data_IF_290851453531
#
_entry.id   IF_290851453531
#
_cell.length_a   1.000
_cell.length_b   1.000
_cell.length_c   1.000
_cell.angle_alpha   90.00
_cell.angle_beta   90.00
_cell.angle_gamma   90.00
#
_symmetry.space_group_name_H-M   'P 1'
#
loop_
_entity.id
_entity.type
_entity.pdbx_description
1 polymer ?
#
# COMPACT_ATOMS: atom_id res chain seq x y z
N UNK A 1 25.56 1.16 -2.85
CA UNK A 1 24.68 0.95 -3.10
C UNK A 1 23.57 0.83 -2.12
N UNK A 2 22.28 1.66 -1.41
CA UNK A 2 21.77 1.64 -0.13
C UNK A 2 21.32 0.82 -0.27
N UNK A 3 20.80 -0.08 1.29
CA UNK A 3 20.03 -1.08 1.35
C UNK A 3 18.48 -0.73 1.26
N UNK A 4 17.29 -1.19 0.56
CA UNK A 4 16.36 -0.78 0.94
C UNK A 4 15.46 -1.07 2.01
N UNK A 5 14.47 -0.01 2.66
CA UNK A 5 13.72 -0.18 3.79
C UNK A 5 12.66 -0.40 3.67
N UNK A 6 12.30 -1.37 4.68
CA UNK A 6 10.57 -1.87 5.01
C UNK A 6 10.02 -0.87 5.79
N UNK A 7 9.20 -0.18 5.93
CA UNK A 7 8.40 0.81 6.23
C UNK A 7 6.95 0.58 6.66
N UNK A 8 6.30 0.68 7.47
CA UNK A 8 4.83 0.39 7.99
C UNK A 8 4.64 2.28 8.49
N UNK A 9 3.45 2.37 7.74
CA UNK A 9 2.82 3.48 8.27
C UNK A 9 0.99 3.11 8.65
N UNK A 10 0.86 3.24 10.00
CA UNK A 10 -0.11 1.65 10.45
C UNK A 10 -1.38 2.86 11.68
N UNK A 11 -2.08 3.06 12.09
CA UNK A 11 -3.09 3.62 13.35
C UNK A 11 -4.28 3.96 12.71
N UNK A 12 -4.92 4.19 13.88
CA UNK A 12 -6.17 4.54 14.16
C UNK A 12 -6.40 6.36 12.83
N UNK A 13 -5.46 6.73 13.12
CA UNK A 13 -5.77 8.34 12.77
C UNK A 13 -5.36 8.72 11.04
N UNK A 14 -5.85 9.89 10.55
CA UNK A 14 -5.71 9.76 8.91
C UNK A 14 -4.29 10.09 8.60
N UNK A 15 -4.19 10.07 7.39
CA UNK A 15 -2.93 11.09 6.64
C UNK A 15 -2.00 9.43 6.38
N UNK A 16 -1.94 8.52 6.70
CA UNK A 16 -1.33 6.97 6.13
C UNK A 16 -1.29 7.34 4.86
N UNK A 17 -2.20 7.22 3.68
CA UNK A 17 -2.10 7.31 2.13
C UNK A 17 -1.38 8.52 2.23
N UNK A 18 -1.57 9.90 2.52
CA UNK A 18 -1.25 11.08 2.21
C UNK A 18 1.32 11.71 2.58
N UNK A 19 1.22 10.43 3.67
CA UNK A 19 2.16 10.51 3.94
C UNK A 19 3.07 9.17 3.27
N UNK A 20 2.51 8.36 2.58
CA UNK A 20 3.33 7.04 1.45
C UNK A 20 2.99 7.98 0.66
N UNK A 21 1.88 8.78 0.16
CA UNK A 21 1.97 9.69 -1.24
C UNK A 21 3.44 10.36 -1.37
N UNK A 22 3.24 11.63 -0.34
CA UNK A 22 4.45 12.23 -0.31
C UNK A 22 5.80 11.67 -0.14
N UNK A 23 6.19 10.63 0.79
CA UNK A 23 7.44 9.94 0.40
C UNK A 23 7.37 9.67 -0.76
N UNK A 24 6.55 9.21 -1.80
CA UNK A 24 6.65 8.62 -3.37
C UNK A 24 7.11 9.81 -3.94
N UNK A 25 6.57 10.98 -3.97
CA UNK A 25 7.09 12.10 -4.23
C UNK A 25 8.57 12.77 -4.08
N UNK A 26 8.52 12.48 -2.68
CA UNK A 26 10.05 13.11 -2.36
C UNK A 26 11.44 11.94 -2.90
N UNK A 27 10.81 10.74 -3.10
CA UNK A 27 11.31 9.88 -3.85
C UNK A 27 11.73 9.83 -5.36
N UNK A 28 10.64 9.89 -6.35
CA UNK A 28 11.01 10.94 -7.40
C UNK A 28 11.74 12.27 -7.75
N UNK A 29 11.75 13.43 -6.83
CA UNK A 29 12.51 14.53 -6.69
C UNK A 29 14.40 13.98 -6.62
N UNK A 30 14.55 12.48 -6.32
CA UNK A 30 15.52 11.92 -6.47
C UNK A 30 15.76 11.31 -7.22
N UNK A 31 14.73 11.27 -8.19
CA UNK A 31 15.16 10.35 -9.72
C UNK A 31 14.77 8.48 -9.73
N UNK A 32 14.23 8.51 -8.51
CA UNK A 32 13.73 6.99 -8.32
C UNK A 32 12.36 6.54 -8.45
N UNK A 33 12.56 5.54 -9.30
CA UNK A 33 11.11 5.14 -9.59
C UNK A 33 9.94 4.42 -8.75
N UNK A 34 8.69 4.64 -8.67
CA UNK A 34 7.67 4.77 -7.90
C UNK A 34 6.69 4.01 -8.40
N UNK A 35 6.17 3.08 -7.80
CA UNK A 35 5.16 2.49 -7.81
C UNK A 35 4.47 2.14 -6.93
N UNK A 36 2.95 2.62 -6.76
CA UNK A 36 2.08 2.28 -5.97
C UNK A 36 0.58 1.79 -6.31
N UNK A 37 0.53 0.70 -5.01
CA UNK A 37 -0.72 -0.50 -5.34
C UNK A 37 -1.32 0.07 -4.11
N UNK A 38 -3.03 0.18 -4.62
CA UNK A 38 -3.96 0.42 -3.96
C UNK A 38 -4.73 -0.41 -3.60
N UNK A 39 -5.53 -1.26 -2.05
CA UNK A 39 -6.47 -1.95 -1.67
C UNK A 39 -7.17 -1.27 -1.41
N UNK A 40 -8.10 -2.37 -1.10
CA UNK A 40 -9.74 -1.89 -0.53
C UNK A 40 -10.24 -0.54 -0.59
N UNK A 41 -9.65 -0.03 -2.00
CA UNK A 41 -10.49 1.07 -2.01
C UNK A 41 -11.43 0.90 -3.30
N UNK A 42 -12.61 1.81 -3.30
CA UNK A 42 -12.90 1.84 -4.39
C UNK A 42 -12.64 2.58 -5.28
N UNK A 43 -13.39 3.22 -6.49
CA UNK A 43 -12.62 4.17 -7.89
C UNK A 43 -12.01 5.06 -7.31
N UNK A 44 -10.93 5.59 -7.71
CA UNK A 44 -10.24 6.48 -8.06
C UNK A 44 -11.19 7.83 -8.30
N UNK A 45 -11.66 9.29 -7.90
CA UNK A 45 -12.04 9.71 -8.68
C UNK A 45 -11.13 10.74 -9.61
N UNK A 46 -11.80 10.67 -10.92
CA UNK A 46 -11.42 11.25 -12.49
C UNK A 46 -10.40 12.33 -12.00
N UNK A 47 -10.25 13.31 -11.17
CA UNK A 47 -9.33 14.70 -10.68
C UNK A 47 -8.17 14.08 -10.17
N UNK A 48 -8.40 13.13 -9.10
CA UNK A 48 -6.80 12.68 -8.66
C UNK A 48 -6.56 11.75 -9.40
N UNK A 49 -6.81 10.75 -10.21
CA UNK A 49 -6.53 9.86 -11.52
C UNK A 49 -4.96 11.05 -12.09
N UNK A 50 -6.19 11.80 -12.68
CA UNK A 50 -5.23 13.04 -13.70
C UNK A 50 -3.90 13.37 -12.86
N UNK A 51 -4.61 13.83 -11.55
CA UNK A 51 -2.90 14.75 -10.61
C UNK A 51 -2.30 13.62 -10.88
N UNK A 52 -2.53 12.54 -10.32
CA UNK A 52 -0.96 11.38 -10.36
C UNK A 52 -1.10 11.12 -11.54
N UNK A 53 -1.47 11.33 -13.11
CA UNK A 53 -0.78 11.40 -14.22
C UNK A 53 0.23 12.12 -14.39
N UNK A 54 0.61 13.34 -13.63
CA UNK A 54 1.39 14.24 -13.69
C UNK A 54 2.43 13.76 -13.29
N UNK A 55 2.93 12.98 -12.52
CA UNK A 55 4.19 11.83 -12.13
C UNK A 55 4.90 10.85 -12.42
N UNK A 56 4.05 10.70 -13.91
CA UNK A 56 4.21 9.93 -14.70
C UNK A 56 5.25 10.32 -15.45
N UNK A 57 6.28 9.58 -16.11
CA UNK A 57 6.49 8.16 -15.77
C UNK A 57 7.31 7.39 -14.59
N UNK A 58 7.51 8.42 -13.46
CA UNK A 58 8.40 8.69 -12.70
C UNK A 58 7.86 7.94 -11.39
N UNK A 59 6.32 8.30 -11.01
CA UNK A 59 5.50 7.41 -10.34
C UNK A 59 3.92 6.61 -11.07
N UNK A 60 4.17 5.51 -10.89
CA UNK A 60 2.73 4.85 -11.12
C UNK A 60 2.09 3.86 -10.30
N UNK A 61 0.63 4.73 -10.76
CA UNK A 61 -0.28 4.42 -9.60
C UNK A 61 -1.36 3.30 -9.86
N UNK A 62 -1.52 1.85 -9.83
CA UNK A 62 -2.26 0.86 -9.70
C UNK A 62 -3.50 0.82 -8.74
N UNK A 63 -4.76 0.10 -9.53
CA UNK A 63 -5.81 -0.44 -8.33
C UNK A 63 -6.52 -1.50 -9.82
N UNK A 64 -6.67 -2.64 -8.99
CA UNK A 64 -7.24 -3.35 -9.56
C UNK A 64 -8.66 -4.24 -9.19
N UNK A 65 -8.94 -3.33 -8.32
CA UNK A 65 -10.55 -3.38 -8.00
C UNK A 65 -11.42 -2.68 -8.77
N UNK A 66 -12.76 -2.88 -9.14
CA UNK A 66 -13.64 -2.50 -9.94
C UNK A 66 -14.23 -1.78 -9.12
N UNK A 67 -15.38 -2.31 -8.18
CA UNK A 67 -16.43 -1.66 -7.41
C UNK A 67 -16.42 -0.45 -7.44
N UNK A 68 -17.31 0.58 -7.52
CA UNK A 68 -16.83 1.91 -6.92
C UNK A 68 -16.30 2.68 -5.77
N UNK A 69 -17.30 1.55 -4.64
CA UNK A 69 -17.42 1.91 -3.52
C UNK A 69 -16.43 1.39 -2.45
N UNK A 70 -15.67 1.81 -1.32
CA UNK A 70 -14.96 0.66 -0.46
C UNK A 70 -15.04 -0.78 0.08
N UNK A 71 -14.40 -1.56 0.03
CA UNK A 71 -14.85 -3.26 0.19
C UNK A 71 -15.45 -3.65 1.47
N UNK A 72 -15.67 -2.91 2.62
CA UNK A 72 -16.09 -2.88 3.73
C UNK A 72 -17.94 -2.33 3.74
N UNK A 73 -18.06 -1.26 2.32
CA UNK A 73 -19.45 -1.08 2.14
C UNK A 73 -19.83 -2.06 0.75
N UNK A 74 -19.42 -3.01 0.33
CA UNK A 74 -19.68 -4.13 -0.41
C UNK A 74 -20.56 -5.07 0.21
N UNK A 75 -21.40 -5.47 -1.10
CA UNK A 75 -22.21 -6.74 -0.28
C UNK A 75 -21.27 -8.28 -0.30
N UNK A 76 -21.85 -9.06 -0.19
CA UNK A 76 -21.07 -9.65 -0.11
C UNK A 76 -20.54 -10.88 -1.18
N UNK A 77 -21.57 -10.92 -2.33
CA UNK A 77 -21.28 -11.57 -3.64
C UNK A 77 -20.11 -10.38 -4.17
N UNK A 78 -20.64 -8.87 -3.99
CA UNK A 78 -19.36 -7.67 -4.52
C UNK A 78 -18.02 -8.01 -4.25
N UNK A 79 -17.79 -8.46 -2.51
CA UNK A 79 -16.98 -8.96 -1.88
C UNK A 79 -16.38 -9.97 -2.98
N UNK A 80 -17.10 -10.89 -2.89
CA UNK A 80 -16.05 -12.12 -3.52
C UNK A 80 -15.70 -12.04 -4.84
N UNK A 81 -16.03 -11.49 -5.66
CA UNK A 81 -15.70 -10.66 -6.89
C UNK A 81 -14.56 -9.92 -6.61
N UNK A 82 -14.15 -9.03 -6.10
CA UNK A 82 -13.57 -8.08 -5.89
C UNK A 82 -11.88 -8.35 -4.95
N UNK A 83 -11.88 -9.99 -3.75
CA UNK A 83 -11.19 -10.62 -3.46
C UNK A 83 -10.78 -11.68 -4.67
N UNK A 84 -10.88 -11.55 -6.03
CA UNK A 84 -10.37 -11.75 -7.31
C UNK A 84 -9.68 -10.58 -7.93
N UNK A 85 -9.77 -9.67 -7.84
CA UNK A 85 -9.39 -8.21 -7.78
C UNK A 85 -8.25 -7.87 -7.18
N UNK A 86 -8.41 -8.16 -5.63
CA UNK A 86 -7.29 -8.07 -4.82
C UNK A 86 -5.93 -9.17 -5.36
N UNK A 87 -6.52 -10.15 -5.42
CA UNK A 87 -5.37 -11.19 -5.71
C UNK A 87 -4.47 -11.05 -6.83
N UNK A 88 -5.36 -10.38 -7.97
CA UNK A 88 -4.72 -9.79 -9.32
C UNK A 88 -3.39 -8.82 -8.60
N UNK A 89 -4.14 -7.96 -7.82
CA UNK A 89 -2.62 -6.43 -7.20
C UNK A 89 -1.74 -7.38 -6.67
N UNK A 90 -2.67 -8.49 -5.72
CA UNK A 90 -0.77 -9.01 -5.04
C UNK A 90 -0.14 -9.88 -6.00
N UNK A 91 -0.50 -9.87 -7.45
CA UNK A 91 0.45 -10.96 -7.80
C UNK A 91 1.04 -9.92 -8.83
N UNK A 92 0.47 -8.75 -9.11
CA UNK A 92 0.91 -7.92 -9.69
C UNK A 92 2.13 -6.72 -8.75
N UNK A 93 2.17 -6.72 -7.04
CA UNK A 93 3.05 -6.58 -6.33
C UNK A 93 3.99 -7.65 -6.46
N UNK A 94 3.73 -9.18 -6.57
CA UNK A 94 4.77 -10.09 -6.72
C UNK A 94 5.80 -9.63 -7.78
N UNK A 95 5.40 -9.27 -8.56
CA UNK A 95 6.02 -9.06 -9.90
C UNK A 95 6.56 -8.32 -10.09
N UNK A 96 6.52 -7.03 -9.53
CA UNK A 96 7.18 -5.63 -9.41
C UNK A 96 8.29 -5.79 -8.34
N UNK A 97 7.92 -7.07 -7.42
CA UNK A 97 9.16 -6.82 -6.57
C UNK A 97 10.69 -7.96 -6.99
N UNK A 98 9.84 -8.80 -7.40
CA UNK A 98 11.06 -9.79 -8.71
C UNK A 98 11.89 -9.01 -9.49
N UNK A 99 11.37 -8.40 -10.08
CA UNK A 99 11.45 -7.72 -11.69
C UNK A 99 12.34 -6.23 -11.40
N UNK A 100 12.27 -5.85 -9.94
CA UNK A 100 12.73 -4.25 -9.85
C UNK A 100 12.59 -3.49 -10.72
N UNK A 101 10.94 -3.52 -10.85
CA UNK A 101 10.69 -2.40 -11.85
C UNK A 101 10.57 -0.82 -11.11
N UNK A 102 10.80 -0.98 -9.81
CA UNK A 102 10.99 0.65 -9.15
C UNK A 102 11.84 0.22 -8.03
N UNK A 103 12.66 1.59 -7.64
CA UNK A 103 13.13 1.95 -6.19
C UNK A 103 12.39 1.80 -5.22
N UNK A 104 11.06 1.95 -5.14
CA UNK A 104 9.77 2.46 -3.37
C UNK A 104 8.44 1.64 -4.68
N UNK A 105 7.81 0.66 -3.48
CA UNK A 105 7.15 0.27 -3.26
C UNK A 105 6.17 0.41 -2.78
N UNK A 106 5.01 1.21 -2.94
CA UNK A 106 3.90 1.72 -2.02
C UNK A 106 3.16 0.86 -2.03
N UNK A 107 2.26 -0.27 -0.57
CA UNK A 107 1.60 -1.12 -0.94
C UNK A 107 0.75 -0.24 0.18
N UNK A 108 -0.42 0.17 -0.43
CA UNK A 108 -1.25 1.34 0.09
C UNK A 108 -2.32 0.32 1.04
N UNK A 109 -3.11 0.38 1.87
CA UNK A 109 -4.39 -0.59 2.80
C UNK A 109 -3.89 -2.11 2.17
N UNK A 110 -2.96 -2.21 2.64
CA UNK A 110 -1.92 -3.67 2.61
C UNK A 110 -2.53 -4.32 4.04
N UNK A 111 -2.37 -3.96 4.77
CA UNK A 111 -2.89 -4.42 6.11
C UNK A 111 -4.15 -4.27 6.25
N UNK A 112 -4.91 -3.54 5.72
CA UNK A 112 -6.36 -3.99 6.07
C UNK A 112 -6.81 -5.59 5.00
N UNK A 113 -5.44 -5.76 4.32
CA UNK A 113 -6.01 -7.23 3.37
C UNK A 113 -5.71 -8.48 4.21
N UNK A 114 -5.04 -8.04 5.17
CA UNK A 114 -4.77 -8.63 6.36
C UNK A 114 -5.88 -8.81 7.57
N UNK A 115 -6.63 -8.33 7.97
CA UNK A 115 -8.08 -7.90 8.61
C UNK A 115 -8.97 -8.58 8.24
N UNK A 116 -9.22 -8.83 6.78
CA UNK A 116 -10.34 -8.88 6.11
C UNK A 116 -9.85 -10.68 5.26
N UNK A 117 -8.99 -11.64 6.31
CA UNK A 117 -8.53 -12.83 5.78
C UNK A 117 -8.33 -13.04 4.51
N UNK A 118 -8.12 -12.30 3.25
CA UNK A 118 -8.22 -12.42 2.33
C UNK A 118 -6.05 -12.53 1.54
N UNK A 119 -5.53 -12.04 2.67
CA UNK A 119 -4.21 -12.90 2.93
C UNK A 119 -3.62 -13.36 4.16
N UNK A 120 -3.07 -14.14 4.35
CA UNK A 120 -2.74 -14.80 5.43
C UNK A 120 -1.26 -14.20 5.76
N UNK A 121 -1.14 -14.16 6.58
CA UNK A 121 0.26 -13.82 7.80
C UNK A 121 1.45 -14.51 7.17
N UNK A 122 1.43 -15.69 6.76
CA UNK A 122 2.82 -16.49 6.14
C UNK A 122 2.70 -15.69 4.73
N UNK A 123 1.50 -16.00 4.06
CA UNK A 123 2.02 -15.55 2.50
C UNK A 123 2.22 -14.07 2.52
N UNK A 124 2.00 -13.36 3.10
CA UNK A 124 2.55 -11.40 3.55
C UNK A 124 4.19 -12.03 3.68
N UNK A 125 4.84 -12.54 4.78
CA UNK A 125 5.86 -12.73 5.40
C UNK A 125 6.60 -13.10 3.87
N UNK A 126 6.22 -14.11 2.92
CA UNK A 126 6.75 -14.72 1.51
C UNK A 126 6.88 -13.75 0.88
N UNK A 127 5.81 -12.29 0.48
CA UNK A 127 5.96 -11.50 -0.12
C UNK A 127 6.86 -10.51 0.19
N UNK A 128 6.98 -10.28 1.66
CA UNK A 128 8.13 -9.29 1.72
C UNK A 128 9.87 -10.01 1.40
N UNK A 129 9.71 -11.41 1.68
CA UNK A 129 10.67 -12.23 1.21
C UNK A 129 11.24 -12.00 0.02
N UNK A 130 10.15 -12.16 -1.25
CA UNK A 130 10.51 -11.80 -2.39
C UNK A 130 11.12 -10.32 -2.86
N UNK A 131 11.21 -9.53 -1.71
CA UNK A 131 11.82 -8.52 -2.52
C UNK A 131 13.44 -8.35 -2.74
N UNK A 132 13.81 -7.65 -3.68
CA UNK A 132 15.04 -7.50 -3.86
C UNK A 132 15.86 -6.55 -2.61
N UNK A 133 16.99 -6.66 -2.64
CA UNK A 133 17.62 -5.72 -1.07
C UNK A 133 17.47 -3.81 -1.43
N UNK A 134 17.64 -4.09 -2.72
CA UNK A 134 17.62 -2.68 -3.06
C UNK A 134 16.34 -1.89 -2.65
N UNK A 135 15.23 -2.58 -2.74
CA UNK A 135 13.93 -2.10 -3.48
C UNK A 135 13.42 -1.97 -2.07
N UNK A 136 12.50 -0.44 -1.67
CA UNK A 136 12.38 0.05 -0.26
C UNK A 136 10.78 -0.48 -0.55
N UNK A 137 9.97 -0.76 0.38
CA UNK A 137 8.99 -0.87 1.06
C UNK A 137 8.12 0.05 1.72
N UNK A 138 6.72 0.84 1.64
CA UNK A 138 5.99 1.24 1.96
C UNK A 138 4.78 0.46 2.49
N UNK A 139 4.14 0.43 3.63
CA UNK A 139 2.80 -1.00 3.99
C UNK A 139 2.19 0.47 4.52
N UNK A 140 0.70 0.11 4.19
CA UNK A 140 -0.24 1.36 4.70
C UNK A 140 -1.34 0.27 5.48
N UNK A 141 -1.86 0.89 6.65
CA UNK A 141 -3.13 0.56 7.00
C UNK A 141 -3.64 0.63 8.05
N UNK A 142 -4.71 -0.04 8.77
CA UNK A 142 -5.12 0.14 10.37
C UNK A 142 -4.10 -0.64 11.31
N UNK A 143 -4.69 -1.96 11.32
CA UNK A 143 -4.00 -2.66 11.93
C UNK A 143 -2.38 -3.62 11.67
N UNK A 144 -1.34 -3.17 12.47
CA UNK A 144 -0.19 -3.91 12.09
C UNK A 144 -0.11 -5.34 12.93
N UNK A 145 0.05 -6.49 12.98
CA UNK A 145 0.57 -7.88 13.14
C UNK A 145 1.74 -7.77 13.75
N UNK A 146 1.49 -7.97 15.53
CA UNK A 146 3.32 -7.76 15.99
C UNK A 146 4.18 -9.17 15.62
N UNK A 147 3.88 -9.98 14.95
CA UNK A 147 4.19 -11.40 14.45
C UNK A 147 5.15 -10.44 13.41
N UNK A 148 4.49 -10.10 12.58
CA UNK A 148 5.10 -9.21 11.37
C UNK A 148 6.68 -8.38 11.77
N UNK A 149 5.88 -8.04 13.08
CA UNK A 149 7.65 -6.96 13.53
C UNK A 149 9.03 -7.05 12.91
N UNK A 150 9.55 -8.85 13.16
CA UNK A 150 11.13 -9.18 13.02
C UNK A 150 10.85 -8.94 11.23
N UNK A 151 9.79 -8.38 10.36
CA UNK A 151 10.05 -8.48 8.86
C UNK A 151 10.08 -6.97 8.03
N UNK A 152 10.30 -6.06 9.44
CA UNK A 152 9.76 -4.68 8.99
C UNK A 152 11.29 -3.64 9.67
N UNK A 153 11.86 -2.41 8.98
CA UNK A 153 12.92 -1.73 9.76
C UNK A 153 12.40 -0.83 10.31
N UNK A 154 10.80 -0.34 10.22
CA UNK A 154 10.51 0.75 10.80
C UNK A 154 8.89 1.10 11.13
N UNK A 155 8.21 1.63 12.22
CA UNK A 155 6.62 1.23 12.25
C UNK A 155 6.33 2.54 12.55
N UNK A 156 5.27 4.01 11.87
CA UNK A 156 5.35 4.95 12.12
C UNK A 156 3.59 4.91 12.79
N UNK A 157 3.45 4.95 13.88
CA UNK A 157 1.62 5.17 14.26
C UNK A 157 1.10 6.39 14.20
N UNK A 158 0.06 6.78 13.49
CA UNK A 158 -0.77 7.62 12.98
C UNK A 158 -1.93 7.88 14.06
N UNK A 159 -2.36 8.73 15.08
CA UNK A 159 -3.37 9.23 15.97
C UNK A 159 -4.13 9.96 16.06
N UNK A 160 -5.15 9.97 15.99
CA UNK A 160 -5.86 11.47 16.16
C UNK A 160 -6.69 11.56 17.70
N UNK A 161 -5.57 13.00 18.38
CA UNK A 161 -5.93 13.17 19.41
C UNK A 161 -7.02 14.05 19.59
N UNK A 162 -8.39 14.18 19.79
CA UNK A 162 -9.52 14.47 19.99
C UNK A 162 -9.22 15.52 21.53
N UNK A 163 -9.06 17.15 21.21
CA UNK A 163 -9.09 17.96 21.95
C UNK A 163 -10.65 18.26 22.94
N UNK A 164 -10.76 18.09 24.41
CA UNK A 164 -11.94 18.21 24.60
C UNK A 164 -11.70 20.68 24.77
N UNK A 165 -12.03 20.76 24.30
CA UNK A 165 -12.18 22.42 24.42
C UNK A 165 -12.81 22.85 24.74
N UNK A 166 -13.06 22.79 26.08
CA UNK A 166 -14.14 23.33 27.43
C UNK A 166 -14.14 24.86 27.13
#
# INVERSE_FOLDING_TARGET
MDKGSVQVICGPGFGKTTMALGKGVVAVTKHKKVIMIQFLKGNLSADVAEGLKCLEPQMKVFRFEKQGDYFEKLSEEQKREERINIQNGLNFARKVLTTRECDLLILDEILGILDHDILTLEEFENLLSLRDEEVSLILTGKNFPKQLMRCVDSISKIENVEIDNK
#
